data_IF_714552459706
#
_entry.id   IF_714552459706
#
_cell.length_a   1.000
_cell.length_b   1.000
_cell.length_c   1.000
_cell.angle_alpha   90.00
_cell.angle_beta   90.00
_cell.angle_gamma   90.00
#
_symmetry.space_group_name_H-M   'P 1'
#
loop_
_entity.id
_entity.type
_entity.pdbx_description
1 polymer ?
#
# COMPACT_ATOMS: atom_id res chain seq x y z
N UNK A 1 10.84 1.14 -19.46
CA UNK A 1 9.97 -0.37 -19.46
C UNK A 1 9.19 -0.67 -18.26
N UNK A 2 8.05 -1.34 -18.81
CA UNK A 2 7.30 -1.80 -17.52
C UNK A 2 7.88 -3.05 -16.50
N UNK A 3 8.88 -2.58 -16.04
CA UNK A 3 9.75 -3.77 -15.50
C UNK A 3 9.05 -3.77 -13.75
N UNK A 4 8.12 -3.28 -13.07
CA UNK A 4 7.51 -3.41 -11.96
C UNK A 4 6.34 -4.59 -12.23
N UNK A 5 5.70 -4.29 -13.61
CA UNK A 5 4.89 -5.70 -13.90
C UNK A 5 5.20 -7.40 -13.99
N UNK A 6 6.32 -7.65 -13.67
CA UNK A 6 7.25 -8.72 -13.57
C UNK A 6 7.39 -9.19 -12.01
N UNK A 7 6.97 -8.24 -11.32
CA UNK A 7 7.17 -8.23 -9.83
C UNK A 7 5.87 -8.46 -9.23
N UNK A 8 4.49 -8.43 -10.01
CA UNK A 8 3.69 -8.81 -9.19
C UNK A 8 3.35 -9.59 -9.20
N UNK A 9 3.59 -10.50 -9.55
CA UNK A 9 2.88 -12.35 -9.58
C UNK A 9 4.18 -13.04 -8.42
N UNK A 10 5.20 -12.16 -7.62
CA UNK A 10 5.71 -12.33 -6.69
C UNK A 10 4.97 -12.09 -5.32
N UNK A 11 4.35 -10.84 -5.75
CA UNK A 11 3.28 -9.61 -4.68
C UNK A 11 1.94 -10.18 -4.46
N UNK A 12 1.48 -11.42 -5.35
CA UNK A 12 0.43 -12.17 -5.34
C UNK A 12 0.44 -13.87 -4.47
N UNK A 13 1.68 -14.09 -4.11
CA UNK A 13 1.81 -15.22 -3.38
C UNK A 13 1.49 -15.16 -1.92
N UNK A 14 1.46 -16.38 -1.42
CA UNK A 14 0.17 -16.11 -0.19
C UNK A 14 0.73 -16.97 0.91
N UNK A 15 2.19 -17.30 0.48
CA UNK A 15 2.82 -18.50 0.83
C UNK A 15 3.70 -17.74 2.12
N UNK A 16 3.36 -18.30 3.37
CA UNK A 16 3.68 -18.00 5.07
C UNK A 16 5.18 -18.57 5.05
N UNK A 17 6.00 -19.13 3.86
CA UNK A 17 7.17 -19.14 4.36
C UNK A 17 7.87 -18.17 4.27
N UNK A 18 9.70 -18.52 5.06
CA UNK A 18 10.24 -17.97 4.96
C UNK A 18 10.66 -16.73 3.85
N UNK A 19 10.91 -18.21 2.48
CA UNK A 19 11.79 -17.71 0.95
C UNK A 19 10.33 -16.68 0.75
N UNK A 20 8.97 -16.75 0.64
CA UNK A 20 7.95 -16.25 0.14
C UNK A 20 7.49 -15.24 0.69
N UNK A 21 7.92 -14.87 2.11
CA UNK A 21 7.84 -13.30 2.91
C UNK A 21 8.77 -13.04 2.32
N UNK A 22 9.80 -13.15 2.00
CA UNK A 22 11.28 -12.44 2.11
C UNK A 22 11.28 -11.86 0.04
N UNK A 23 10.86 -12.75 -0.33
CA UNK A 23 10.65 -12.46 -2.01
C UNK A 23 9.38 -11.10 -2.19
N UNK A 24 8.63 -11.72 -1.48
CA UNK A 24 7.25 -10.28 -1.45
C UNK A 24 7.96 -9.17 -1.28
N UNK A 25 8.97 -9.07 0.34
CA UNK A 25 9.19 -8.29 0.65
C UNK A 25 10.31 -7.19 0.12
N UNK A 26 11.12 -7.82 -0.72
CA UNK A 26 11.96 -7.09 -1.79
C UNK A 26 11.23 -6.81 -2.74
N UNK A 27 10.70 -7.71 -3.28
CA UNK A 27 9.54 -6.64 -4.71
C UNK A 27 8.58 -5.37 -4.11
N UNK A 28 8.16 -5.34 -3.26
CA UNK A 28 7.65 -4.30 -2.12
C UNK A 28 8.65 -2.83 -2.01
N UNK A 29 9.81 -3.87 -1.69
CA UNK A 29 10.87 -2.76 -1.88
C UNK A 29 11.38 -1.97 -3.43
N UNK A 30 11.57 -2.48 -4.51
CA UNK A 30 11.41 -1.90 -5.77
C UNK A 30 10.49 -1.02 -5.60
N UNK A 31 9.32 -1.58 -5.78
CA UNK A 31 8.23 -0.70 -5.70
C UNK A 31 8.16 0.37 -4.81
N UNK A 32 8.58 0.35 -3.73
CA UNK A 32 8.64 1.83 -2.65
C UNK A 32 9.76 2.53 -2.99
N UNK A 33 10.93 2.17 -3.58
CA UNK A 33 11.97 2.66 -4.35
C UNK A 33 11.65 3.80 -5.08
N UNK A 34 10.32 3.14 -6.57
CA UNK A 34 10.11 4.12 -7.42
C UNK A 34 8.83 5.08 -6.71
N UNK A 35 8.21 4.54 -5.76
CA UNK A 35 7.30 5.88 -5.20
C UNK A 35 7.88 7.05 -4.10
N UNK A 36 9.01 6.94 -3.88
CA UNK A 36 10.37 7.66 -3.24
C UNK A 36 10.49 8.60 -4.19
N UNK A 37 10.60 8.62 -5.50
CA UNK A 37 10.74 10.01 -6.10
C UNK A 37 10.11 11.36 -6.31
N UNK A 38 8.78 10.48 -6.04
CA UNK A 38 7.79 11.88 -6.06
C UNK A 38 6.61 11.65 -7.22
N UNK A 39 7.49 10.78 -8.55
CA UNK A 39 7.23 11.58 -9.58
C UNK A 39 5.95 11.46 -9.94
N UNK A 40 4.85 11.84 -10.71
CA UNK A 40 3.56 11.69 -11.30
C UNK A 40 3.39 10.66 -12.11
N UNK A 41 4.47 10.41 -13.00
CA UNK A 41 4.40 8.96 -14.02
C UNK A 41 4.50 8.17 -13.37
N UNK A 42 5.24 8.14 -12.51
CA UNK A 42 4.85 6.56 -11.64
C UNK A 42 3.85 6.82 -10.74
N UNK A 43 3.10 7.45 -10.03
CA UNK A 43 1.97 7.32 -10.09
C UNK A 43 1.01 6.93 -10.66
N UNK A 44 0.87 7.40 -11.49
CA UNK A 44 -0.22 7.33 -12.95
C UNK A 44 -0.16 5.83 -13.41
N UNK A 45 1.42 5.33 -13.82
CA UNK A 45 2.06 4.20 -13.72
C UNK A 45 1.41 2.79 -12.85
N UNK A 46 1.18 3.12 -11.91
CA UNK A 46 0.91 2.20 -10.48
C UNK A 46 -0.32 2.29 -10.37
N UNK A 47 -1.03 3.28 -10.76
CA UNK A 47 -2.87 3.01 -10.96
C UNK A 47 -3.42 2.33 -11.94
N UNK A 48 -2.04 2.34 -13.26
CA UNK A 48 -3.41 1.45 -14.18
C UNK A 48 -2.70 0.00 -13.60
N UNK A 49 -2.34 -0.22 -12.75
CA UNK A 49 -1.48 -1.84 -13.37
C UNK A 49 -1.78 -1.96 -11.68
N UNK A 50 -2.98 -2.04 -10.95
CA UNK A 50 -3.42 -2.77 -10.53
C UNK A 50 -2.84 -3.03 -8.49
N UNK A 51 -1.74 -2.15 -8.48
CA UNK A 51 -0.87 -1.92 -7.24
C UNK A 51 -1.43 -2.07 -5.96
N UNK A 52 -2.88 -1.05 -5.85
CA UNK A 52 -3.49 -0.86 -4.58
C UNK A 52 -4.55 -2.25 -3.75
N UNK A 53 -5.00 -2.70 -4.73
CA UNK A 53 -5.57 -4.70 -4.52
C UNK A 53 -4.08 -5.08 -3.95
N UNK A 54 -3.20 -5.48 -4.56
CA UNK A 54 -1.84 -5.89 -4.08
C UNK A 54 -1.57 -5.22 -2.47
N UNK A 55 -1.56 -3.51 -2.80
CA UNK A 55 -0.90 -2.83 -1.34
C UNK A 55 -2.37 -3.71 -0.20
N UNK A 56 -3.56 -3.72 -0.67
CA UNK A 56 -4.32 -3.66 0.83
C UNK A 56 -4.08 -5.22 0.98
N UNK A 57 -3.84 -6.16 0.01
CA UNK A 57 -3.88 -7.70 0.59
C UNK A 57 -2.89 -7.69 1.75
N UNK A 58 -1.94 -7.16 1.43
CA UNK A 58 0.06 -7.30 2.28
C UNK A 58 -0.63 -6.37 3.55
N UNK A 59 -1.53 -5.34 3.33
CA UNK A 59 -1.73 -4.29 4.49
C UNK A 59 -2.53 -5.07 5.71
N UNK A 60 -3.06 -6.45 4.97
CA UNK A 60 -4.05 -6.95 6.03
C UNK A 60 -3.51 -8.25 6.86
N UNK A 61 -3.05 -8.82 5.88
CA UNK A 61 -2.60 -10.62 6.13
C UNK A 61 -0.62 -10.70 5.97
N UNK A 62 0.31 -9.05 5.69
CA UNK A 62 1.47 -9.89 5.60
C UNK A 62 2.16 -9.28 6.86
N UNK A 63 3.60 -9.69 6.87
CA UNK A 63 4.60 -9.74 8.45
C UNK A 63 4.57 -8.06 8.07
N UNK A 64 4.85 -7.56 9.72
CA UNK A 64 5.23 -6.31 10.02
C UNK A 64 5.73 -5.48 8.77
N UNK A 65 6.97 -6.25 8.92
CA UNK A 65 7.86 -5.08 7.53
C UNK A 65 7.02 -5.20 6.28
N UNK A 66 6.58 -6.16 5.78
CA UNK A 66 5.62 -5.58 4.38
C UNK A 66 4.45 -4.86 4.45
N UNK A 67 3.59 -4.83 5.82
CA UNK A 67 2.94 -4.03 6.08
C UNK A 67 3.45 -2.73 6.03
N UNK A 68 4.19 -2.28 6.57
CA UNK A 68 4.85 -1.15 7.18
C UNK A 68 5.19 -0.98 5.26
N UNK A 69 5.69 -1.14 4.65
CA UNK A 69 6.18 -0.91 3.07
C UNK A 69 5.10 -0.47 2.19
N UNK A 70 3.96 -1.37 2.33
CA UNK A 70 2.93 -1.60 1.48
C UNK A 70 2.19 -0.42 1.61
N UNK A 71 1.53 -0.09 3.36
CA UNK A 71 1.45 1.60 3.51
C UNK A 71 1.81 2.28 3.43
N UNK A 72 3.27 2.10 3.31
CA UNK A 72 4.38 3.16 2.64
C UNK A 72 3.93 3.81 1.11
N UNK A 73 3.61 2.87 0.37
CA UNK A 73 3.24 2.92 -0.80
C UNK A 73 1.89 3.79 -1.09
N UNK A 74 0.56 3.29 -0.52
CA UNK A 74 -0.90 3.35 -0.01
C UNK A 74 -0.48 4.91 -0.15
N UNK A 75 0.23 5.67 0.80
CA UNK A 75 0.46 6.73 1.60
C UNK A 75 0.98 7.54 0.00
N UNK A 76 2.40 6.59 -0.47
CA UNK A 76 2.63 8.04 -1.36
C UNK A 76 1.78 8.23 -2.69
N UNK A 77 0.38 7.11 -2.96
CA UNK A 77 -0.06 6.97 -3.89
C UNK A 77 -1.40 8.08 -3.55
N UNK A 78 -1.89 8.17 -2.42
CA UNK A 78 -2.47 8.98 -1.81
C UNK A 78 -2.19 10.67 -1.53
N UNK A 79 -0.87 10.72 -1.77
CA UNK A 79 -0.58 11.98 -1.55
C UNK A 79 -0.36 13.09 -2.96
N UNK A 80 -0.51 11.92 -3.88
CA UNK A 80 -0.53 12.55 -5.05
C UNK A 80 -2.32 12.82 -5.48
N UNK A 81 -2.81 13.85 -5.77
CA UNK A 81 -3.92 13.89 -6.26
C UNK A 81 -4.61 13.03 -6.84
N UNK A 82 -4.01 12.60 -8.11
CA UNK A 82 -4.67 11.36 -9.03
C UNK A 82 -4.77 10.12 -8.31
N UNK A 83 -3.82 9.95 -7.16
CA UNK A 83 -4.10 8.82 -6.84
C UNK A 83 -5.20 9.11 -5.28
N UNK A 84 -5.38 10.09 -4.74
CA UNK A 84 -6.60 10.82 -4.25
C UNK A 84 -7.91 10.28 -4.90
N UNK A 85 -7.87 11.43 -5.60
CA UNK A 85 -9.06 11.03 -6.83
C UNK A 85 -9.80 9.73 -7.24
N UNK A 86 -8.97 8.87 -7.36
CA UNK A 86 -8.82 7.77 -7.51
C UNK A 86 -9.55 6.78 -6.99
N UNK A 87 -8.61 6.80 -5.35
CA UNK A 87 -9.16 5.56 -4.36
C UNK A 87 -10.70 6.64 -3.87
N UNK A 88 -10.93 7.27 -3.89
CA UNK A 88 -11.60 8.25 -3.40
C UNK A 88 -13.16 8.44 -4.84
N UNK A 89 -12.87 7.73 -5.69
CA UNK A 89 -13.74 7.85 -6.82
C UNK A 89 -15.02 7.50 -6.62
N UNK A 90 -15.18 5.94 -5.99
CA UNK A 90 -16.30 5.03 -5.55
C UNK A 90 -16.45 4.60 -4.44
N UNK A 91 -17.77 4.83 -3.84
CA UNK A 91 -17.49 4.52 -2.61
C UNK A 91 -16.89 2.96 -2.09
N UNK A 92 -16.97 2.00 -2.90
CA UNK A 92 -16.53 0.61 -3.24
C UNK A 92 -14.68 0.60 -2.85
N UNK A 93 -14.48 1.59 -3.42
CA UNK A 93 -12.85 1.67 -3.70
C UNK A 93 -12.29 2.40 -2.13
N UNK A 94 -13.05 3.47 -1.81
CA UNK A 94 -13.01 3.98 -0.49
C UNK A 94 -12.87 3.45 0.72
N UNK A 95 -14.24 2.11 0.38
CA UNK A 95 -14.92 1.78 1.99
C UNK A 95 -13.97 0.56 2.20
N UNK A 96 -13.45 0.12 0.84
CA UNK A 96 -12.11 -0.87 0.95
C UNK A 96 -10.80 -0.54 1.21
N UNK A 97 -10.46 0.45 1.13
CA UNK A 97 -9.34 1.48 2.08
C UNK A 97 -9.64 1.82 3.58
N UNK A 98 -10.74 1.89 3.52
CA UNK A 98 -10.98 2.81 4.92
C UNK A 98 -10.93 1.33 5.42
N UNK A 99 -11.65 0.58 5.49
CA UNK A 99 -12.01 -1.10 6.36
C UNK A 99 -10.50 -1.57 6.92
N UNK A 100 -10.06 -1.70 5.66
CA UNK A 100 -8.77 -2.35 5.81
C UNK A 100 -7.39 -1.00 6.86
N UNK A 101 -7.67 -0.38 7.22
CA UNK A 101 -6.60 0.65 7.76
C UNK A 101 -7.50 0.68 8.75
N UNK A 102 -8.88 0.60 9.18
CA UNK A 102 -9.46 0.78 10.52
C UNK A 102 -9.10 -0.49 11.47
N UNK A 103 -9.05 -1.89 10.30
CA UNK A 103 -8.51 -3.33 10.82
C UNK A 103 -6.85 -3.40 11.48
N UNK A 104 -5.99 -2.02 10.54
CA UNK A 104 -4.55 -2.19 10.85
C UNK A 104 -4.59 -1.53 12.45
N UNK A 105 -5.46 -0.23 12.63
CA UNK A 105 -5.59 0.26 14.13
C UNK A 105 -5.91 -0.48 15.00
N UNK A 106 -6.68 -1.49 14.95
CA UNK A 106 -7.40 -2.48 15.78
C UNK A 106 -6.11 -3.41 16.17
N UNK A 107 -4.90 -3.82 15.00
CA UNK A 107 -3.87 -4.85 15.27
C UNK A 107 -3.14 -3.99 15.98
N UNK A 108 -2.95 -2.84 15.57
CA UNK A 108 -1.52 -1.34 16.30
C UNK A 108 -2.22 -1.23 17.80
N UNK A 109 -3.31 -1.21 18.42
CA UNK A 109 -3.81 -1.36 19.60
C UNK A 109 -3.39 -2.23 20.40
N UNK A 110 -3.12 -3.42 20.02
CA UNK A 110 -2.99 -4.85 20.84
C UNK A 110 -1.34 -5.31 20.08
N UNK A 111 -0.34 -4.45 19.32
CA UNK A 111 1.18 -4.70 18.74
C UNK A 111 1.49 -3.96 18.24
N UNK A 112 2.18 -3.00 18.79
CA UNK A 112 2.06 -1.43 18.53
C UNK A 112 3.73 -1.52 17.82
N UNK A 113 3.34 -0.76 16.56
CA UNK A 113 4.28 -0.34 15.27
C UNK A 113 4.58 0.99 15.31
N UNK A 114 4.97 1.86 16.05
CA UNK A 114 5.33 3.12 15.89
C UNK A 114 5.26 3.55 13.97
N UNK A 115 6.21 2.58 13.42
CA UNK A 115 6.50 3.11 11.96
C UNK A 115 5.44 3.05 11.08
N UNK A 116 4.47 1.60 11.16
CA UNK A 116 3.49 1.53 10.51
C UNK A 116 2.17 2.43 11.13
N UNK A 117 1.83 3.06 12.63
CA UNK A 117 0.64 3.76 12.62
C UNK A 117 1.33 5.24 12.14
N UNK A 118 2.19 5.60 12.13
CA UNK A 118 2.64 6.98 11.38
C UNK A 118 2.31 6.93 9.82
N UNK A 119 2.38 5.40 9.01
CA UNK A 119 1.79 5.94 7.82
C UNK A 119 0.43 5.61 7.84
N UNK A 120 -0.44 4.97 8.87
CA UNK A 120 -1.58 4.75 9.13
C UNK A 120 -2.45 5.84 8.86
N UNK A 121 -1.93 6.22 10.03
CA UNK A 121 -2.29 8.72 10.86
C UNK A 121 -2.11 9.10 9.33
N UNK A 122 -1.34 8.79 8.73
CA UNK A 122 -1.06 9.82 7.34
C UNK A 122 -1.98 9.27 6.44
N UNK A 123 -2.04 8.08 5.73
CA UNK A 123 -3.56 7.98 4.72
C UNK A 123 -4.63 8.64 5.50
N UNK A 124 -5.18 8.57 6.91
CA UNK A 124 -6.26 9.01 7.15
C UNK A 124 -6.45 10.33 6.80
N UNK A 125 -5.49 11.16 7.37
CA UNK A 125 -5.07 12.51 7.41
C UNK A 125 -5.10 13.10 5.63
N UNK A 126 -4.93 12.37 4.77
CA UNK A 126 -4.79 12.42 3.32
C UNK A 126 -6.38 11.89 2.45
N UNK A 127 -6.42 11.28 2.91
CA UNK A 127 -8.10 10.56 2.82
C UNK A 127 -9.21 11.76 3.58
N UNK A 128 -8.97 12.77 4.50
CA UNK A 128 -10.05 13.30 4.91
C UNK A 128 -10.15 15.32 4.17
N UNK A 129 -8.55 15.11 3.17
CA UNK A 129 -8.65 16.51 2.63
C UNK A 129 -9.82 16.02 1.14
N UNK A 130 -10.09 14.74 0.85
CA UNK A 130 -11.29 14.60 0.12
C UNK A 130 -12.74 15.04 0.60
N UNK A 131 -13.53 15.56 0.28
CA UNK A 131 -15.03 16.11 0.84
C UNK A 131 -16.23 15.13 0.69
#
# INVERSE_FOLDING_TARGET
AHVPLFLYPFLHTVSKTRPFEYLRLTSLGVIGALVKTDEQEVITFLLTTEIIPLCLRIMESGSELSKTVATFILQKILLDDSGLSYICQTYDRFSHVAMILGKMVLSLAKEPSARLLKHVVRCYLRLSDNP
#
